data_IF_817240181021
#
_entry.id   IF_817240181021
#
_cell.length_a   1.000
_cell.length_b   1.000
_cell.length_c   1.000
_cell.angle_alpha   90.00
_cell.angle_beta   90.00
_cell.angle_gamma   90.00
#
_symmetry.space_group_name_H-M   'P 1'
#
loop_
_entity.id
_entity.type
_entity.pdbx_description
1 polymer ?
#
# COMPACT_ATOMS: atom_id res chain seq x y z
N UNK A 1 -17.53 22.96 -6.77
CA UNK A 1 -17.31 21.04 -6.56
C UNK A 1 -15.46 20.89 -6.77
N UNK A 2 -14.78 21.39 -6.95
CA UNK A 2 -13.48 21.10 -6.71
C UNK A 2 -12.50 20.97 -5.21
N UNK A 3 -13.19 21.93 -4.26
CA UNK A 3 -12.38 22.28 -3.39
C UNK A 3 -12.55 21.25 -2.39
N UNK A 4 -13.63 20.06 -2.06
CA UNK A 4 -14.03 18.89 -1.66
C UNK A 4 -13.34 18.17 -1.77
N UNK A 5 -12.95 17.53 -2.99
CA UNK A 5 -12.25 16.22 -2.73
C UNK A 5 -10.80 16.86 -2.81
N UNK A 6 -9.96 17.82 -2.64
CA UNK A 6 -8.78 18.26 -2.21
C UNK A 6 -8.38 18.50 -0.67
N UNK A 7 -9.84 18.56 0.00
CA UNK A 7 -10.21 17.98 1.55
C UNK A 7 -10.09 16.79 1.91
N UNK A 8 -11.00 16.11 1.35
CA UNK A 8 -10.68 14.77 1.88
C UNK A 8 -8.96 13.93 1.14
N UNK A 9 -8.19 14.31 0.15
CA UNK A 9 -7.38 14.15 -0.32
C UNK A 9 -5.86 14.28 0.55
N UNK A 10 -6.40 15.29 1.29
CA UNK A 10 -5.51 15.77 2.26
C UNK A 10 -5.42 15.47 4.23
N UNK A 11 -7.08 15.56 3.79
CA UNK A 11 -6.90 14.66 5.56
C UNK A 11 -6.45 13.27 5.30
N UNK A 12 -6.64 12.23 4.31
CA UNK A 12 -6.12 10.86 3.68
C UNK A 12 -4.83 11.23 4.06
N UNK A 13 -3.92 11.83 3.39
CA UNK A 13 -2.78 11.96 3.57
C UNK A 13 -2.13 12.30 5.37
N UNK A 14 -2.85 13.05 5.71
CA UNK A 14 -2.23 13.57 7.19
C UNK A 14 -3.04 12.61 8.60
N UNK A 15 -3.56 11.71 8.12
CA UNK A 15 -4.19 10.52 8.81
C UNK A 15 -3.26 9.21 8.90
N UNK A 16 -3.13 9.12 7.81
CA UNK A 16 -1.51 8.25 7.04
C UNK A 16 -0.83 8.12 7.70
N UNK A 17 -0.08 9.68 7.06
CA UNK A 17 0.94 10.16 7.41
C UNK A 17 1.22 10.23 8.88
N UNK A 18 0.15 10.19 9.99
CA UNK A 18 0.61 10.40 11.84
C UNK A 18 1.10 8.86 12.09
N UNK A 19 0.26 7.66 11.33
CA UNK A 19 0.82 6.51 11.96
C UNK A 19 2.21 6.10 11.14
N UNK A 20 2.44 6.25 9.98
CA UNK A 20 3.85 6.30 9.13
C UNK A 20 4.45 7.12 8.33
N UNK A 21 5.38 8.01 9.24
CA UNK A 21 5.63 9.42 8.67
C UNK A 21 6.63 9.04 6.87
N UNK A 22 6.91 7.42 6.56
CA UNK A 22 7.77 7.43 5.46
C UNK A 22 6.78 7.70 4.42
N UNK A 23 5.56 7.46 4.31
CA UNK A 23 4.46 7.83 3.50
C UNK A 23 4.40 9.37 3.13
N UNK A 24 5.04 10.16 3.67
CA UNK A 24 5.08 11.42 3.67
C UNK A 24 6.16 11.56 2.31
N UNK A 25 7.18 11.09 2.51
CA UNK A 25 8.19 10.76 1.62
C UNK A 25 8.13 10.71 0.67
N UNK A 26 7.02 9.54 0.20
CA UNK A 26 6.88 8.84 -1.40
C UNK A 26 6.32 9.95 -2.45
N UNK A 27 6.67 9.91 -3.45
CA UNK A 27 5.96 10.76 -4.51
C UNK A 27 4.50 9.84 -4.60
N UNK A 28 3.37 10.98 -4.78
CA UNK A 28 2.27 10.71 -5.53
C UNK A 28 1.90 9.60 -6.03
N UNK A 29 2.50 9.51 -7.31
CA UNK A 29 2.57 8.15 -8.32
C UNK A 29 3.00 6.72 -7.59
N UNK A 30 3.41 7.35 -6.50
CA UNK A 30 4.10 5.72 -5.97
C UNK A 30 3.35 5.37 -4.64
N UNK A 31 2.80 6.47 -4.29
CA UNK A 31 1.34 5.94 -3.11
C UNK A 31 0.72 5.43 -3.84
N UNK A 32 0.17 5.66 -4.64
CA UNK A 32 -1.10 5.49 -5.62
C UNK A 32 -0.83 3.59 -5.73
N UNK A 33 0.24 3.40 -6.53
CA UNK A 33 0.65 2.29 -6.65
C UNK A 33 1.26 1.52 -5.46
N UNK A 34 1.84 1.65 -4.53
CA UNK A 34 1.35 0.86 -3.16
C UNK A 34 -0.10 0.28 -3.08
N UNK A 35 -0.91 1.46 -2.53
CA UNK A 35 -2.36 1.03 -2.46
C UNK A 35 -2.77 0.24 -3.22
N UNK A 36 -2.82 0.27 -4.90
CA UNK A 36 -3.13 -0.64 -5.26
C UNK A 36 -2.81 -2.12 -5.34
N UNK A 37 -1.29 -2.23 -5.08
CA UNK A 37 -0.96 -3.55 -5.10
C UNK A 37 -1.15 -4.16 -3.85
N UNK A 38 -1.49 -3.28 -2.76
CA UNK A 38 -1.83 -3.94 -1.55
C UNK A 38 -3.30 -4.10 -1.80
N UNK A 39 -4.56 -3.42 -2.87
CA UNK A 39 -5.74 -4.01 -2.74
C UNK A 39 -5.99 -5.31 -3.91
N UNK A 40 -4.85 -5.47 -5.06
CA UNK A 40 -4.50 -6.87 -5.83
C UNK A 40 -4.26 -8.00 -4.82
N UNK A 41 -3.27 -7.55 -3.88
CA UNK A 41 -3.02 -8.82 -2.50
C UNK A 41 -4.01 -8.94 -2.13
N UNK A 42 -5.05 -8.19 -1.54
CA UNK A 42 -6.00 -7.99 -0.30
C UNK A 42 -7.06 -8.83 -0.97
N UNK A 43 -7.29 -8.85 -2.70
CA UNK A 43 -8.66 -9.55 -3.51
C UNK A 43 -8.24 -10.75 -3.10
N UNK A 44 -6.75 -10.95 -3.80
CA UNK A 44 -6.09 -12.67 -4.02
C UNK A 44 -5.85 -13.73 -2.80
N UNK A 45 -6.09 -13.03 -1.62
CA UNK A 45 -6.26 -13.15 -0.15
C UNK A 45 -7.49 -13.95 -0.07
N UNK A 46 -8.76 -12.90 -0.10
CA UNK A 46 -9.97 -13.19 0.07
C UNK A 46 -10.63 -14.17 -0.92
N UNK A 47 -10.20 -14.01 -1.97
CA UNK A 47 -10.79 -15.27 -3.03
C UNK A 47 -10.93 -16.55 -2.97
N UNK A 48 -10.05 -17.15 -1.65
CA UNK A 48 -10.22 -18.21 -1.21
C UNK A 48 -10.03 -19.47 -1.94
N UNK A 49 -9.04 -19.05 -3.03
CA UNK A 49 -8.49 -20.51 -3.88
C UNK A 49 -7.86 -21.35 -3.11
N UNK A 50 -8.03 -22.66 -3.13
CA UNK A 50 -6.53 -22.75 -2.65
C UNK A 50 -5.65 -22.66 -3.66
N UNK A 51 -4.21 -21.87 -2.50
CA UNK A 51 -3.57 -21.08 -3.26
C UNK A 51 -2.56 -22.14 -3.47
N UNK A 52 -2.24 -21.93 -5.09
CA UNK A 52 -1.63 -22.52 -5.62
C UNK A 52 0.26 -21.71 -5.50
N UNK A 53 1.45 -22.23 -5.74
CA UNK A 53 2.57 -22.36 -5.22
C UNK A 53 2.74 -20.25 -6.07
N UNK A 54 1.98 -20.66 -7.38
CA UNK A 54 2.57 -19.87 -7.96
C UNK A 54 1.62 -18.22 -7.61
N UNK A 55 -0.02 -18.39 -7.09
CA UNK A 55 -1.00 -17.45 -6.77
C UNK A 55 0.26 -16.85 -5.05
N UNK A 56 0.87 -17.65 -4.13
CA UNK A 56 1.28 -17.07 -3.62
C UNK A 56 2.42 -16.21 -3.89
N UNK A 57 3.36 -16.65 -4.83
CA UNK A 57 4.26 -15.55 -5.49
C UNK A 57 3.69 -14.35 -5.85
N UNK A 58 2.45 -14.64 -6.47
CA UNK A 58 2.09 -13.61 -7.29
C UNK A 58 1.68 -12.41 -5.79
N UNK A 59 1.17 -13.17 -4.60
CA UNK A 59 0.63 -12.05 -3.41
C UNK A 59 1.96 -11.52 -2.62
N UNK A 60 2.81 -12.17 -2.64
CA UNK A 60 4.04 -11.96 -2.00
C UNK A 60 4.71 -10.56 -2.77
N UNK A 61 4.60 -10.96 -4.11
CA UNK A 61 4.91 -9.49 -5.43
C UNK A 61 4.70 -8.39 -4.85
N UNK A 62 2.92 -8.41 -5.11
CA UNK A 62 1.76 -7.41 -4.62
C UNK A 62 2.42 -6.51 -3.33
N UNK A 63 2.64 -7.61 -2.45
CA UNK A 63 2.79 -6.93 -0.88
C UNK A 63 4.45 -6.41 -1.00
N UNK A 64 5.08 -6.79 -1.52
CA UNK A 64 6.71 -6.10 -1.50
C UNK A 64 6.52 -5.07 -1.99
N UNK A 65 5.62 -4.81 -3.51
CA UNK A 65 5.60 -3.67 -4.14
C UNK A 65 4.67 -2.54 -3.45
N UNK A 66 3.63 -2.96 -2.26
CA UNK A 66 3.00 -1.76 -1.43
C UNK A 66 3.97 -1.67 -0.60
N UNK A 67 4.67 -2.76 -0.19
CA UNK A 67 5.98 -1.95 0.94
C UNK A 67 6.88 -0.84 0.50
N UNK A 68 6.85 -0.68 -0.83
CA UNK A 68 8.05 -0.21 -1.24
C UNK A 68 8.24 1.64 -0.54
N UNK A 69 9.21 1.61 -0.13
CA UNK A 69 9.64 2.69 0.12
C UNK A 69 9.20 3.46 2.09
N UNK A 70 8.78 2.11 2.40
CA UNK A 70 8.13 1.83 4.13
C UNK A 70 9.25 0.77 4.73
N UNK A 71 9.83 -0.10 4.36
CA UNK A 71 10.76 -0.35 4.85
C UNK A 71 11.90 0.08 5.64
N UNK A 72 11.72 0.68 6.91
CA UNK A 72 12.71 1.33 7.28
C UNK A 72 13.36 0.11 8.02
N UNK A 73 15.09 0.07 8.18
CA UNK A 73 15.55 -0.99 8.40
C UNK A 73 15.79 -1.62 9.58
N UNK A 74 15.14 -1.72 10.45
CA UNK A 74 15.38 -2.23 11.37
C UNK A 74 14.56 -3.06 12.08
N UNK A 75 13.66 -3.78 11.72
CA UNK A 75 12.45 -4.67 12.72
C UNK A 75 12.85 -6.47 11.51
N UNK A 76 14.55 -6.51 11.29
CA UNK A 76 14.86 -7.71 11.15
C UNK A 76 16.21 -8.18 11.90
N UNK A 77 16.37 -8.04 12.95
CA UNK A 77 16.99 -8.67 13.90
C UNK A 77 16.73 -9.52 14.87
#
# INVERSE_FOLDING_TARGET
>A
MQGRYDLGAALCTKKVAQGEPALLELPKPRLLLNFQNFGEAAIMLFSGSQSSHLENERIRSCLLEAMHGLLSGEDYS
#
